data_IF_877541509418
#
_entry.id   IF_877541509418
#
_cell.length_a   1.000
_cell.length_b   1.000
_cell.length_c   1.000
_cell.angle_alpha   90.00
_cell.angle_beta   90.00
_cell.angle_gamma   90.00
#
_symmetry.space_group_name_H-M   'P 1'
#
loop_
_entity.id
_entity.type
_entity.pdbx_description
1 polymer ?
#
# COMPACT_ATOMS: atom_id res chain seq x y z
N UNK A 1 2.73 -19.83 -15.50
CA UNK A 1 3.46 -18.37 -15.01
C UNK A 1 2.90 -18.69 -13.28
N UNK A 2 3.81 -18.48 -12.22
CA UNK A 2 3.28 -18.41 -11.38
C UNK A 2 3.93 -16.90 -10.45
N UNK A 3 3.11 -16.07 -10.26
CA UNK A 3 3.21 -14.97 -9.95
C UNK A 3 2.77 -14.39 -8.25
N UNK A 4 3.59 -14.44 -7.42
CA UNK A 4 3.25 -14.23 -6.13
C UNK A 4 3.73 -12.11 -6.16
N UNK A 5 2.31 -11.38 -5.64
CA UNK A 5 2.61 -10.23 -5.62
C UNK A 5 2.63 -9.99 -4.14
N UNK A 6 3.76 -9.69 -3.62
CA UNK A 6 3.54 -9.39 -2.39
C UNK A 6 2.53 -8.51 -1.16
N UNK A 7 3.18 -8.42 -0.35
CA UNK A 7 1.99 -7.16 0.90
C UNK A 7 2.12 -5.92 0.15
N UNK A 8 0.91 -5.94 0.62
CA UNK A 8 0.40 -4.24 0.31
C UNK A 8 0.49 -3.37 1.70
N UNK A 9 1.03 -1.91 1.78
CA UNK A 9 0.99 -1.49 3.09
C UNK A 9 -0.40 -1.94 4.12
N UNK A 10 0.35 -1.81 5.63
CA UNK A 10 -0.84 -1.94 6.40
C UNK A 10 -0.54 -0.85 7.30
N UNK A 11 -1.57 -0.25 8.31
CA UNK A 11 -1.44 0.73 9.19
C UNK A 11 -2.23 -0.03 10.43
N UNK A 12 -1.62 1.16 11.58
CA UNK A 12 -2.17 0.82 13.25
C UNK A 12 -3.38 0.92 13.51
N UNK A 13 -4.44 0.84 12.55
CA UNK A 13 -5.45 0.77 12.71
C UNK A 13 -6.62 0.57 11.28
N UNK A 14 -7.84 0.83 11.22
CA UNK A 14 -8.46 1.38 10.01
C UNK A 14 -7.85 2.63 9.32
N UNK A 15 -7.45 2.36 8.16
CA UNK A 15 -7.24 3.76 7.23
C UNK A 15 -8.03 4.68 7.49
N UNK A 16 -9.08 4.77 7.57
CA UNK A 16 -10.21 5.83 7.83
C UNK A 16 -10.15 6.45 9.27
N UNK A 17 -9.93 5.42 10.43
CA UNK A 17 -9.39 6.06 11.49
C UNK A 17 -7.84 6.80 12.13
N UNK A 18 -6.84 6.13 10.96
CA UNK A 18 -5.69 6.80 10.97
C UNK A 18 -5.90 8.79 10.31
N UNK A 19 -6.67 8.72 9.28
CA UNK A 19 -6.95 10.03 8.64
C UNK A 19 -7.45 10.73 9.62
N UNK A 20 -8.55 10.18 10.78
CA UNK A 20 -9.44 11.16 11.73
C UNK A 20 -8.60 11.53 12.45
N UNK A 21 -7.52 10.70 12.88
CA UNK A 21 -6.53 10.77 14.02
C UNK A 21 -5.86 12.04 13.86
N UNK A 22 -4.91 12.08 12.69
CA UNK A 22 -4.57 13.12 11.96
C UNK A 22 -4.92 14.20 11.67
N UNK A 23 -6.23 14.00 11.26
CA UNK A 23 -6.95 15.41 11.00
C UNK A 23 -7.26 15.98 12.30
N UNK A 24 -7.55 15.42 13.56
CA UNK A 24 -7.53 15.79 14.74
C UNK A 24 -6.70 16.35 15.36
N UNK A 25 -5.06 15.80 15.45
CA UNK A 25 -3.89 16.11 16.05
C UNK A 25 -3.68 17.38 15.50
N UNK A 26 -3.18 17.60 13.80
CA UNK A 26 -2.38 18.87 13.07
C UNK A 26 -3.79 19.82 12.16
N UNK A 27 -4.95 19.26 12.80
CA UNK A 27 -5.75 20.22 12.39
C UNK A 27 -5.87 20.47 10.60
N UNK A 28 -5.37 19.82 10.09
CA UNK A 28 -4.79 19.79 8.70
C UNK A 28 -5.74 18.37 7.66
N UNK A 29 -5.43 18.31 6.16
CA UNK A 29 -5.44 17.33 5.54
C UNK A 29 -4.22 16.58 5.99
N UNK A 30 -4.03 15.05 5.75
CA UNK A 30 -3.00 14.19 5.74
C UNK A 30 -2.57 14.61 4.10
N UNK A 31 -1.21 14.33 4.08
CA UNK A 31 -0.18 14.11 2.38
C UNK A 31 -0.65 12.81 2.06
N UNK A 32 -0.81 12.98 0.35
CA UNK A 32 -1.04 11.55 -0.48
C UNK A 32 -0.61 10.30 0.13
N UNK A 33 1.18 10.65 0.46
CA UNK A 33 1.98 9.58 1.16
C UNK A 33 1.89 9.88 2.38
N UNK A 34 2.20 8.98 3.26
CA UNK A 34 2.59 9.28 4.83
C UNK A 34 3.05 8.05 5.11
N UNK A 35 3.60 8.18 6.16
CA UNK A 35 4.10 7.09 7.45
C UNK A 35 3.51 7.49 8.79
N UNK A 36 2.65 8.54 8.76
CA UNK A 36 1.86 8.34 10.39
C UNK A 36 1.00 6.94 10.65
N UNK A 37 1.00 6.39 11.47
CA UNK A 37 0.17 4.97 11.49
C UNK A 37 0.40 4.02 10.61
N UNK A 38 1.99 4.25 10.28
CA UNK A 38 2.24 3.04 9.04
C UNK A 38 3.02 1.85 9.73
N UNK A 39 2.61 0.65 9.31
CA UNK A 39 3.18 -0.67 10.15
C UNK A 39 4.95 -0.78 9.34
N UNK A 40 5.92 -0.77 10.15
CA UNK A 40 7.29 -0.45 9.75
C UNK A 40 7.42 -2.35 8.78
N UNK A 41 7.07 -3.43 9.97
CA UNK A 41 7.31 -4.43 9.69
C UNK A 41 7.19 -5.24 7.94
N UNK A 42 5.93 -4.47 7.40
CA UNK A 42 6.01 -4.70 6.38
C UNK A 42 7.03 -4.61 5.03
N UNK A 43 7.58 -3.55 5.31
CA UNK A 43 8.73 -3.09 4.18
C UNK A 43 9.97 -3.95 4.76
N UNK A 44 10.23 -4.88 5.67
CA UNK A 44 11.17 -5.72 6.29
C UNK A 44 10.77 -7.20 5.04
N UNK A 45 9.56 -7.55 5.38
CA UNK A 45 8.88 -8.90 4.38
C UNK A 45 8.64 -8.11 3.23
N UNK A 46 8.75 -6.99 2.17
CA UNK A 46 8.43 -6.65 1.09
C UNK A 46 9.75 -7.26 0.82
N UNK A 47 11.06 -6.92 1.68
CA UNK A 47 12.48 -6.82 1.10
C UNK A 47 12.66 -8.16 1.23
N UNK A 48 12.47 -8.72 2.05
CA UNK A 48 12.66 -10.16 2.28
C UNK A 48 12.17 -11.15 1.06
N UNK A 49 11.01 -11.33 0.67
CA UNK A 49 10.64 -11.52 -0.40
C UNK A 49 10.89 -11.03 -1.74
N UNK A 50 11.35 -9.96 -1.94
CA UNK A 50 12.04 -9.67 -3.16
C UNK A 50 13.77 -9.84 -3.60
N UNK A 51 14.43 -10.38 -2.25
CA UNK A 51 15.53 -11.49 -2.54
C UNK A 51 15.31 -12.67 -2.52
N UNK A 52 14.42 -13.40 -2.11
CA UNK A 52 14.18 -14.27 -1.86
C UNK A 52 12.94 -15.66 -2.41
N UNK A 53 12.28 -14.82 -3.34
CA UNK A 53 11.08 -15.34 -3.52
C UNK A 53 11.51 -15.79 -5.50
N UNK A 54 12.48 -14.89 -6.11
CA UNK A 54 12.87 -15.32 -7.63
C UNK A 54 13.64 -16.55 -7.43
N UNK A 55 14.43 -16.88 -6.68
CA UNK A 55 15.31 -18.04 -6.30
C UNK A 55 14.31 -19.11 -6.08
N UNK A 56 13.20 -19.13 -5.99
CA UNK A 56 12.49 -20.49 -5.79
C UNK A 56 11.60 -20.60 -7.27
N UNK A 57 12.23 -19.69 -8.39
CA UNK A 57 11.87 -19.80 -9.54
C UNK A 57 10.43 -19.42 -9.97
N UNK A 58 9.90 -18.22 -9.27
CA UNK A 58 8.83 -17.67 -9.28
C UNK A 58 9.01 -15.90 -9.24
N UNK A 59 7.62 -15.56 -10.44
CA UNK A 59 8.34 -14.03 -10.22
C UNK A 59 7.39 -13.54 -9.12
N UNK A 60 8.41 -12.25 -8.80
CA UNK A 60 7.98 -11.56 -7.31
C UNK A 60 7.56 -10.44 -8.28
N UNK A 61 6.53 -10.09 -7.17
CA UNK A 61 5.78 -8.22 -7.79
C UNK A 61 5.30 -7.55 -6.75
N UNK A 62 6.33 -6.83 -5.82
CA UNK A 62 6.57 -5.33 -4.99
C UNK A 62 5.14 -4.83 -5.17
N UNK A 63 4.06 -5.22 -3.92
CA UNK A 63 2.68 -4.38 -4.30
C UNK A 63 2.95 -3.12 -3.00
N UNK A 64 4.03 -3.45 -1.92
CA UNK A 64 4.32 -2.18 -1.21
C UNK A 64 4.99 -0.94 -2.11
N UNK A 65 6.05 -1.56 -2.76
CA UNK A 65 6.57 -0.06 -4.20
C UNK A 65 5.82 0.16 -4.78
N UNK A 66 4.79 -0.64 -5.16
CA UNK A 66 3.82 -0.06 -6.27
C UNK A 66 2.83 1.52 -5.16
N UNK A 67 2.58 0.97 -4.06
CA UNK A 67 1.72 1.91 -3.45
C UNK A 67 2.77 2.86 -2.20
N UNK A 68 4.31 2.74 -2.31
CA UNK A 68 5.06 3.92 -1.53
C UNK A 68 5.96 4.01 -1.88
N UNK A 69 6.22 5.39 -1.45
CA UNK A 69 7.76 6.24 -1.92
C UNK A 69 8.39 6.73 -1.01
N UNK A 70 9.23 7.46 -0.89
CA UNK A 70 10.26 8.07 -0.25
C UNK A 70 9.43 8.92 0.74
N UNK A 71 8.17 9.04 0.52
CA UNK A 71 7.31 9.96 1.28
C UNK A 71 6.43 8.88 2.39
N UNK A 72 6.36 8.11 2.11
CA UNK A 72 6.05 6.54 3.01
C UNK A 72 4.07 6.12 2.04
N UNK A 73 3.52 5.53 2.21
CA UNK A 73 2.56 4.77 1.51
C UNK A 73 1.09 5.57 0.85
N UNK A 74 0.65 5.24 0.01
CA UNK A 74 -0.49 6.03 -0.81
C UNK A 74 -1.74 5.75 0.48
N UNK A 75 -2.39 7.08 0.49
CA UNK A 75 -3.85 7.02 1.60
C UNK A 75 -4.90 7.27 0.79
N UNK A 76 -4.57 7.84 -0.14
CA UNK A 76 -6.38 8.30 -1.04
C UNK A 76 -5.98 8.58 -2.48
N UNK A 77 -6.64 8.05 -3.24
CA UNK A 77 -6.36 8.38 -4.52
C UNK A 77 -7.44 9.73 -5.30
N UNK A 78 -8.12 9.81 -4.19
CA UNK A 78 -9.10 11.18 -4.48
C UNK A 78 -9.40 12.01 -2.99
N UNK A 79 -10.17 12.96 -3.25
CA UNK A 79 -11.00 13.84 -2.38
C UNK A 79 -12.11 12.90 -1.56
N UNK A 80 -11.81 12.75 -0.08
CA UNK A 80 -13.37 12.45 0.62
C UNK A 80 -12.65 10.49 0.89
N UNK A 81 -13.05 9.87 1.73
CA UNK A 81 -13.38 8.73 2.56
C UNK A 81 -13.68 7.61 1.65
N UNK A 82 -14.53 7.91 0.51
CA UNK A 82 -14.67 7.00 -0.87
C UNK A 82 -13.39 6.54 -1.32
N UNK A 83 -12.51 7.04 -1.45
CA UNK A 83 -10.72 7.49 -2.36
C UNK A 83 -9.84 6.98 -1.69
N UNK A 84 -10.27 6.31 -0.28
CA UNK A 84 -9.10 5.66 0.81
C UNK A 84 -8.65 4.42 -0.02
N UNK A 85 -7.28 4.09 0.34
CA UNK A 85 -6.70 2.85 -0.27
C UNK A 85 -6.51 1.16 0.12
N UNK A 86 -7.10 1.49 1.46
CA UNK A 86 -7.52 0.40 2.32
C UNK A 86 -9.49 0.63 3.39
N UNK A 87 -9.82 -0.95 2.83
CA UNK A 87 -11.07 -0.46 4.06
C UNK A 87 -10.74 -0.99 5.65
N UNK A 88 -9.43 -1.40 5.78
CA UNK A 88 -9.16 -1.70 7.32
C UNK A 88 -8.08 -1.15 7.39
N UNK A 89 -7.15 -2.19 8.50
CA UNK A 89 -5.61 -1.41 7.96
C UNK A 89 -4.88 -2.09 6.84
N UNK A 90 -5.57 -2.60 6.20
CA UNK A 90 -4.75 -3.33 5.03
C UNK A 90 -5.36 -4.50 3.47
N UNK A 91 -6.87 -4.14 3.79
CA UNK A 91 -7.64 -4.63 2.83
C UNK A 91 -7.75 -3.57 1.59
N UNK A 92 -7.33 -3.59 0.22
CA UNK A 92 -7.23 -2.77 -0.53
C UNK A 92 -9.18 -2.36 -1.05
N UNK A 93 -9.32 -1.09 -0.71
CA UNK A 93 -10.15 -0.91 -1.38
C UNK A 93 -10.89 -1.22 -2.73
N UNK A 94 -12.04 -0.73 -3.80
CA UNK A 94 -12.28 -0.97 -5.30
C UNK A 94 -10.93 0.01 -5.54
N UNK A 95 -10.89 1.71 -5.20
CA UNK A 95 -9.49 2.78 -5.67
C UNK A 95 -8.06 2.17 -5.28
N UNK A 96 -8.10 1.81 -4.18
CA UNK A 96 -6.55 1.32 -3.72
C UNK A 96 -6.31 0.07 -5.03
N UNK A 97 -7.24 -1.15 -5.34
CA UNK A 97 -7.04 -2.02 -6.27
C UNK A 97 -6.36 -1.61 -7.65
N UNK A 98 -7.80 -0.76 -7.74
CA UNK A 98 -7.40 -0.38 -9.25
C UNK A 98 -6.33 0.50 -9.77
N UNK A 99 -5.71 1.25 -8.45
CA UNK A 99 -4.31 2.18 -8.27
C UNK A 99 -3.25 1.08 -8.54
N UNK A 100 -3.02 0.06 -7.72
CA UNK A 100 -2.23 -1.55 -7.50
C UNK A 100 -1.83 -1.69 -8.89
N UNK A 101 -3.44 -2.52 -10.08
CA UNK A 101 -3.05 -2.95 -10.89
C UNK A 101 -2.94 -2.31 -12.32
N UNK A 102 -3.59 -0.70 -11.90
CA UNK A 102 -2.84 0.70 -13.04
C UNK A 102 -1.20 0.61 -13.15
N UNK A 103 -0.51 0.27 -11.35
CA UNK A 103 0.92 0.25 -12.00
C UNK A 103 1.93 -0.82 -11.77
N UNK A 104 0.99 -2.20 -11.74
CA UNK A 104 1.67 -3.35 -12.51
C UNK A 104 1.00 -4.48 -13.11
N UNK A 105 -0.13 -3.74 -14.35
CA UNK A 105 -0.94 -4.79 -14.83
C UNK A 105 -0.05 -5.28 -15.66
N UNK A 106 0.89 -4.37 -16.55
CA UNK A 106 2.06 -4.83 -17.61
C UNK A 106 2.91 -5.34 -17.35
N UNK A 107 3.18 -6.31 -15.76
CA UNK A 107 4.14 -7.03 -15.47
C UNK A 107 3.22 -8.03 -15.30
N UNK A 108 1.82 -8.48 -15.86
CA UNK A 108 1.45 -9.81 -15.54
C UNK A 108 1.08 -10.16 -17.24
N UNK A 109 0.01 -8.86 -17.89
CA UNK A 109 -0.43 -8.73 -19.21
C UNK A 109 1.05 -8.51 -20.63
N UNK A 110 1.81 -9.32 -21.33
CA UNK A 110 2.40 -8.48 -21.87
C UNK A 110 1.58 -8.04 -23.21
#
# INVERSE_FOLDING_TARGET
>A
RIIFIGPVPEWNANLVKIISNYLSEFKKNPPLYMTYGLNSEISEWDSYFSNNVPKMGIEYISAYKALCNESGCLTRVGNGPDFITAVDWGHLTKPGSDFLFNKIGNKIIK
#
